data_IF_199508574629
#
_entry.id   IF_199508574629
#
_cell.length_a   1.000
_cell.length_b   1.000
_cell.length_c   1.000
_cell.angle_alpha   90.00
_cell.angle_beta   90.00
_cell.angle_gamma   90.00
#
_symmetry.space_group_name_H-M   'P 1'
#
loop_
_entity.id
_entity.type
_entity.pdbx_description
1 polymer ?
#
# COMPACT_ATOMS: atom_id res chain seq x y z
N UNK A 1 -4.26 -12.62 -11.38
CA UNK A 1 -4.54 -12.63 -9.69
C UNK A 1 -5.14 -11.61 -8.97
N UNK A 2 -6.37 -11.88 -8.48
CA UNK A 2 -7.16 -10.71 -7.78
C UNK A 2 -6.68 -10.25 -6.46
N UNK A 3 -6.51 -8.91 -6.43
CA UNK A 3 -6.06 -8.91 -4.66
C UNK A 3 -7.36 -8.24 -3.96
N UNK A 4 -7.28 -8.40 -2.40
CA UNK A 4 -8.55 -7.97 -2.02
C UNK A 4 -8.38 -6.51 -1.70
N UNK A 5 -9.23 -5.67 -1.24
CA UNK A 5 -9.33 -4.45 -1.09
C UNK A 5 -8.70 -4.03 0.19
N UNK A 6 -8.19 -4.62 0.69
CA UNK A 6 -7.61 -3.57 2.06
C UNK A 6 -6.29 -5.10 2.36
N UNK A 7 -5.41 -4.89 3.33
CA UNK A 7 -4.46 -5.18 3.84
C UNK A 7 -4.42 -4.64 5.49
N UNK A 8 -4.26 -5.50 6.44
CA UNK A 8 -3.57 -5.06 7.65
C UNK A 8 -2.12 -4.67 7.11
N UNK A 9 -1.60 -4.58 8.58
CA UNK A 9 -0.23 -4.31 8.54
C UNK A 9 0.78 -4.94 8.28
N UNK A 10 0.04 -6.23 8.91
CA UNK A 10 0.86 -7.83 8.95
C UNK A 10 0.42 -8.39 7.64
N UNK A 11 -0.54 -8.38 6.79
CA UNK A 11 -0.79 -9.01 5.55
C UNK A 11 0.03 -7.82 4.68
N UNK A 12 0.27 -6.34 4.22
CA UNK A 12 1.06 -5.53 3.97
C UNK A 12 2.53 -6.19 4.15
N UNK A 13 2.68 -6.16 4.75
CA UNK A 13 4.39 -7.02 5.12
C UNK A 13 5.01 -8.12 4.60
N UNK A 14 4.23 -9.26 4.82
CA UNK A 14 3.80 -10.39 4.16
C UNK A 14 4.33 -10.50 2.81
N UNK A 15 2.79 -10.06 2.19
CA UNK A 15 2.51 -9.68 0.77
C UNK A 15 3.65 -8.96 0.48
N UNK A 16 3.92 -7.75 1.41
CA UNK A 16 5.12 -7.45 0.35
C UNK A 16 6.86 -8.07 0.21
N UNK A 17 6.82 -9.02 1.11
CA UNK A 17 8.13 -9.48 1.27
C UNK A 17 8.05 -10.58 -0.02
N UNK A 18 6.87 -11.15 0.33
CA UNK A 18 6.85 -12.52 -0.61
C UNK A 18 6.80 -11.92 -2.33
N UNK A 19 5.72 -10.62 -2.55
CA UNK A 19 5.83 -10.35 -4.17
C UNK A 19 7.04 -9.95 -4.57
N UNK A 20 7.56 -9.18 -3.44
CA UNK A 20 9.07 -8.78 -4.16
C UNK A 20 10.11 -9.64 -4.66
N UNK A 21 9.96 -10.90 -3.97
CA UNK A 21 10.74 -12.21 -4.55
C UNK A 21 10.31 -12.74 -5.77
N UNK A 22 9.33 -12.63 -6.37
CA UNK A 22 8.79 -12.78 -7.47
C UNK A 22 8.94 -11.64 -8.16
N UNK A 23 9.13 -10.65 -8.13
CA UNK A 23 9.49 -9.33 -9.20
C UNK A 23 8.59 -8.68 -8.71
N UNK A 24 7.63 -8.14 -8.01
CA UNK A 24 6.77 -7.48 -8.01
C UNK A 24 6.44 -6.25 -7.19
N UNK A 25 6.81 -4.99 -7.91
CA UNK A 25 6.91 -4.08 -6.70
C UNK A 25 5.62 -3.77 -5.67
N UNK A 26 6.37 -3.48 -4.28
CA UNK A 26 4.89 -3.07 -3.26
C UNK A 26 5.54 -1.66 -2.73
N UNK A 27 4.18 -1.23 -3.35
CA UNK A 27 4.70 0.57 -2.71
C UNK A 27 3.61 1.10 -2.16
N UNK A 28 4.23 1.44 -0.96
CA UNK A 28 3.29 2.30 0.13
C UNK A 28 3.06 3.51 -0.11
N UNK A 29 1.82 3.88 -0.54
CA UNK A 29 1.25 5.14 -0.67
C UNK A 29 1.24 6.47 0.21
N UNK A 30 1.23 6.98 0.39
CA UNK A 30 0.69 8.76 1.44
C UNK A 30 -0.12 9.26 0.91
N UNK A 31 -1.12 9.31 1.68
CA UNK A 31 -2.29 10.10 0.84
C UNK A 31 -2.61 11.34 1.84
N UNK A 32 -1.89 11.47 2.82
CA UNK A 32 -2.21 12.68 3.91
C UNK A 32 -0.85 13.38 4.41
N UNK A 33 0.54 13.07 3.40
CA UNK A 33 1.57 13.95 3.19
C UNK A 33 2.37 13.70 4.97
N UNK A 34 2.01 12.21 5.47
CA UNK A 34 2.62 12.44 6.74
C UNK A 34 3.12 10.48 6.88
N UNK A 35 4.52 10.92 6.25
CA UNK A 35 4.88 8.81 5.81
C UNK A 35 4.76 8.65 7.17
N UNK A 36 5.08 7.43 7.16
CA UNK A 36 4.85 5.80 7.96
C UNK A 36 6.46 6.01 8.12
N UNK A 37 6.53 5.40 7.05
CA UNK A 37 8.39 4.78 6.75
C UNK A 37 9.01 5.84 5.82
N UNK A 38 9.66 7.21 6.15
CA UNK A 38 10.50 7.61 5.33
C UNK A 38 11.08 6.98 4.08
N UNK A 39 11.87 5.66 4.34
CA UNK A 39 12.64 5.28 3.10
C UNK A 39 11.71 4.61 2.29
N UNK A 40 10.46 4.53 2.56
CA UNK A 40 10.03 2.68 1.81
C UNK A 40 8.38 3.64 1.25
N UNK A 41 7.76 4.76 1.69
CA UNK A 41 6.71 5.36 1.67
C UNK A 41 7.02 6.58 0.63
N UNK A 42 6.31 6.70 -0.64
CA UNK A 42 5.77 7.45 -1.77
C UNK A 42 4.69 7.86 -1.84
N UNK A 43 5.26 9.44 -1.71
CA UNK A 43 3.79 10.07 -1.59
C UNK A 43 2.95 10.27 -2.69
N UNK A 44 1.54 10.33 -2.44
CA UNK A 44 0.11 9.90 -3.51
C UNK A 44 1.35 11.11 -4.80
N UNK A 45 1.79 10.97 -6.12
CA UNK A 45 1.56 11.26 -7.29
C UNK A 45 1.61 11.00 -8.32
N UNK A 46 0.27 10.85 -8.95
CA UNK A 46 -0.21 10.03 -9.83
C UNK A 46 0.95 9.63 -11.43
N UNK A 47 1.49 11.27 -12.09
CA UNK A 47 2.31 10.98 -12.72
C UNK A 47 3.72 10.24 -12.53
N UNK A 48 4.39 10.17 -11.53
CA UNK A 48 4.89 9.41 -10.48
C UNK A 48 4.67 8.04 -10.50
N UNK A 49 3.62 7.61 -9.93
CA UNK A 49 3.49 6.29 -9.77
C UNK A 49 3.17 5.84 -11.13
N UNK A 50 2.62 6.37 -11.87
CA UNK A 50 2.53 5.21 -13.18
C UNK A 50 3.98 5.14 -14.20
N UNK A 51 5.05 5.82 -13.63
CA UNK A 51 6.46 5.27 -13.92
C UNK A 51 6.51 4.06 -13.83
N UNK A 52 5.77 3.14 -11.93
CA UNK A 52 6.53 1.85 -11.74
C UNK A 52 5.46 1.02 -12.78
N UNK A 53 6.41 -0.04 -13.34
CA UNK A 53 6.13 -1.31 -14.00
C UNK A 53 4.95 -1.90 -13.93
N UNK A 54 4.15 -2.30 -15.00
CA UNK A 54 2.82 -3.00 -14.89
C UNK A 54 2.66 -4.00 -14.05
N UNK A 55 1.31 -4.14 -13.41
CA UNK A 55 1.90 -5.27 -12.30
C UNK A 55 1.95 -4.96 -10.69
N UNK A 56 2.77 -3.70 -10.99
CA UNK A 56 3.21 -3.33 -9.35
C UNK A 56 1.21 -3.05 -8.53
N UNK A 57 1.53 -3.60 -7.08
CA UNK A 57 0.66 -2.97 -6.23
C UNK A 57 1.10 -1.57 -5.15
N UNK A 58 -0.04 -0.70 -5.14
CA UNK A 58 0.12 0.29 -4.49
C UNK A 58 -0.95 0.30 -3.57
N UNK A 59 0.06 0.07 -2.24
CA UNK A 59 -0.94 0.25 -1.09
C UNK A 59 -1.27 1.58 0.15
N UNK A 60 -2.65 2.44 -0.68
CA UNK A 60 -2.62 3.43 0.01
C UNK A 60 -3.19 3.49 1.27
N UNK A 61 -2.47 4.54 2.20
CA UNK A 61 -2.38 4.44 3.29
C UNK A 61 -3.13 6.72 4.01
N UNK A 62 -4.25 6.49 4.48
CA UNK A 62 -4.79 7.94 5.60
C UNK A 62 -4.67 7.26 7.18
N UNK A 63 -5.20 8.29 7.95
CA UNK A 63 -5.15 8.33 8.85
C UNK A 63 -5.68 7.01 9.76
N UNK A 64 -7.03 6.72 9.63
CA UNK A 64 -7.76 5.53 9.98
C UNK A 64 -8.36 4.30 8.83
N UNK A 65 -7.91 4.51 7.53
CA UNK A 65 -7.87 4.05 6.23
C UNK A 65 -9.22 4.18 5.80
N UNK A 66 -10.21 4.93 6.25
CA UNK A 66 -11.28 4.69 5.75
C UNK A 66 -11.42 5.26 4.49
N UNK A 67 -10.98 6.68 4.57
CA UNK A 67 -10.85 7.64 3.20
C UNK A 67 -9.97 6.51 2.21
N UNK A 68 -9.28 5.90 2.67
CA UNK A 68 -8.55 5.59 1.20
C UNK A 68 -9.17 4.26 0.62
N UNK A 69 -10.06 3.50 1.62
CA UNK A 69 -10.90 2.35 0.97
C UNK A 69 -11.86 2.84 0.55
N UNK A 70 -13.03 4.11 0.96
CA UNK A 70 -13.86 5.12 -0.04
C UNK A 70 -12.85 5.08 -1.33
N UNK A 71 -12.27 5.88 -1.57
CA UNK A 71 -11.54 6.31 -2.96
C UNK A 71 -11.37 4.68 -3.30
N UNK A 72 -11.27 3.88 -2.97
CA UNK A 72 -10.20 2.54 -3.96
C UNK A 72 -10.63 2.29 -5.17
N UNK A 73 -11.98 2.44 -5.73
CA UNK A 73 -12.62 2.41 -6.86
C UNK A 73 -11.69 3.55 -7.82
N UNK A 74 -11.73 4.66 -7.19
CA UNK A 74 -11.07 5.62 -8.40
C UNK A 74 -9.72 5.54 -8.34
N UNK A 75 -8.67 5.15 -7.54
CA UNK A 75 -7.61 4.62 -7.61
C UNK A 75 -7.49 3.48 -8.51
N UNK A 76 -8.49 2.76 -8.61
CA UNK A 76 -8.75 1.60 -9.73
C UNK A 76 -8.69 2.14 -10.98
N UNK A 77 -9.36 3.02 -11.47
CA UNK A 77 -9.43 3.58 -12.47
C UNK A 77 -8.48 4.25 -12.80
N UNK A 78 -7.82 4.86 -11.72
CA UNK A 78 -6.91 5.90 -12.07
C UNK A 78 -5.36 5.07 -12.83
N UNK A 79 -4.97 4.06 -11.83
CA UNK A 79 -4.23 3.19 -12.18
C UNK A 79 -4.63 1.77 -12.46
N UNK A 80 -5.23 1.50 -14.16
CA UNK A 80 -5.62 0.45 -14.35
C UNK A 80 -4.80 -0.47 -14.76
N UNK A 81 -3.97 -0.83 -14.83
CA UNK A 81 -2.60 -1.25 -14.83
C UNK A 81 -1.64 -1.73 -13.80
N UNK A 82 -2.32 -1.33 -12.47
CA UNK A 82 -1.16 -1.59 -11.57
C UNK A 82 -2.94 -2.57 -10.50
N UNK A 83 -2.11 -2.43 -9.46
CA UNK A 83 -3.47 -3.16 -8.60
C UNK A 83 -3.26 -2.01 -7.35
N UNK A 84 -3.84 -2.05 -6.62
CA UNK A 84 -4.45 -1.14 -5.72
C UNK A 84 -5.27 -1.64 -4.86
N UNK A 85 -4.56 -1.28 -3.15
CA UNK A 85 -5.33 -1.81 -1.99
C UNK A 85 -5.16 -1.08 -1.11
N UNK A 86 -6.03 -0.34 -0.31
CA UNK A 86 -6.05 -0.01 1.07
C UNK A 86 -5.19 -0.74 2.43
N UNK A 87 -4.82 0.16 2.79
CA UNK A 87 -4.06 -0.14 4.08
C UNK A 87 -5.14 0.03 5.46
N UNK A 88 -5.67 -1.35 5.86
CA UNK A 88 -6.55 -1.24 6.95
C UNK A 88 -6.04 -0.44 8.36
N UNK A 89 -6.52 0.63 8.74
CA UNK A 89 -6.37 0.95 10.17
C UNK A 89 -5.51 2.39 9.68
N UNK A 90 -5.32 2.34 8.81
CA UNK A 90 -4.09 3.68 8.47
C UNK A 90 -3.28 3.70 9.00
N UNK A 91 -2.21 5.05 9.12
CA UNK A 91 -1.35 5.38 10.05
C UNK A 91 -1.48 5.24 11.78
N UNK A 92 -2.97 5.51 11.64
CA UNK A 92 -3.29 5.26 13.45
C UNK A 92 -2.86 3.96 14.00
N UNK A 93 -3.16 2.78 12.92
CA UNK A 93 -2.89 1.69 13.64
C UNK A 93 -1.20 1.17 13.16
N UNK A 94 -0.40 1.72 12.55
CA UNK A 94 0.46 1.41 12.30
C UNK A 94 1.46 1.25 13.37
N UNK A 95 2.39 -0.03 13.33
CA UNK A 95 3.30 -0.50 14.78
C UNK A 95 4.57 -1.03 13.72
N UNK A 96 5.53 0.12 14.30
CA UNK A 96 7.00 0.38 14.30
C UNK A 96 7.67 -0.97 14.52
N UNK A 97 7.19 -1.57 15.83
CA UNK A 97 7.52 -2.86 16.17
C UNK A 97 8.13 -3.95 15.77
N UNK A 98 9.01 -4.40 15.67
CA UNK A 98 9.33 -5.11 14.97
C UNK A 98 8.17 -7.22 15.46
N UNK A 99 7.74 -6.84 16.35
CA UNK A 99 6.39 -7.96 16.95
C UNK A 99 5.89 -8.14 15.83
N UNK A 100 5.42 -7.45 14.89
CA UNK A 100 4.60 -7.59 14.14
C UNK A 100 4.75 -8.52 13.04
N UNK A 101 6.26 -8.70 12.59
CA UNK A 101 6.84 -9.97 12.18
C UNK A 101 7.13 -11.18 12.62
N UNK A 102 7.25 -11.22 13.99
CA UNK A 102 7.77 -12.18 14.87
C UNK A 102 6.03 -12.77 15.55
N UNK A 103 5.30 -12.34 14.97
CA UNK A 103 4.59 -12.86 15.64
C UNK A 103 3.33 -13.91 14.45
N UNK A 104 4.44 -13.93 13.21
CA UNK A 104 4.05 -14.93 11.79
C UNK A 104 3.75 -16.31 12.55
#
# INVERSE_FOLDING_TARGET
MKYPDEWTQKEFLLNKKRLEKEGVDVVLIDTILSPIDKANTQTYNPPQMKTYKEGSVFVFYCDTGKATLNRLQEYKKKFPNHHCVSLKGGRGYWRINMMVLDEE
#
